data_IF_481866374454
#
_entry.id   IF_481866374454
#
_cell.length_a   1.000
_cell.length_b   1.000
_cell.length_c   1.000
_cell.angle_alpha   90.00
_cell.angle_beta   90.00
_cell.angle_gamma   90.00
#
_symmetry.space_group_name_H-M   'P 1'
#
loop_
_entity.id
_entity.type
_entity.pdbx_description
1 polymer ?
#
# COMPACT_ATOMS: atom_id res chain seq x y z
N UNK A 1 -7.61 -13.71 16.33
CA UNK A 1 -6.85 -12.49 16.29
C UNK A 1 -5.70 -13.79 15.12
N UNK A 2 -5.12 -14.69 15.14
CA UNK A 2 -4.48 -15.28 14.13
C UNK A 2 -5.10 -14.58 12.68
N UNK A 3 -6.45 -15.29 12.97
CA UNK A 3 -6.93 -14.41 11.06
C UNK A 3 -6.58 -13.25 11.36
N UNK A 4 -6.11 -12.24 11.63
CA UNK A 4 -6.48 -10.56 11.74
C UNK A 4 -5.18 -10.52 11.13
N UNK A 5 -3.95 -10.88 11.26
CA UNK A 5 -3.02 -10.61 11.00
C UNK A 5 -2.79 -11.26 9.67
N UNK A 6 -3.38 -12.54 9.19
CA UNK A 6 -3.22 -13.27 8.20
C UNK A 6 -3.93 -12.31 6.90
N UNK A 7 -5.58 -11.68 7.37
CA UNK A 7 -5.79 -11.08 6.69
C UNK A 7 -5.28 -9.81 6.20
N UNK A 8 -4.37 -8.91 6.83
CA UNK A 8 -3.94 -7.44 7.01
C UNK A 8 -2.41 -7.91 6.03
N UNK A 9 -2.16 -9.14 6.14
CA UNK A 9 -1.03 -9.34 5.12
C UNK A 9 -1.61 -10.03 3.80
N UNK A 10 -2.24 -10.32 3.48
CA UNK A 10 -3.08 -10.96 2.68
C UNK A 10 -3.36 -9.33 1.62
N UNK A 11 -3.99 -8.01 2.17
CA UNK A 11 -4.66 -6.92 2.38
C UNK A 11 -3.50 -6.05 1.56
N UNK A 12 -1.99 -6.30 2.44
CA UNK A 12 -0.66 -5.73 2.30
C UNK A 12 -0.18 -6.30 0.62
N UNK A 13 -0.50 -8.12 0.90
CA UNK A 13 0.32 -8.24 -0.95
C UNK A 13 -0.41 -8.11 -2.30
N UNK A 14 -2.14 -7.50 -2.25
CA UNK A 14 -3.25 -7.13 -3.05
C UNK A 14 -2.31 -5.54 -3.18
N UNK A 15 -1.81 -4.55 -2.26
CA UNK A 15 -1.71 -3.54 -2.00
C UNK A 15 -0.25 -3.26 -2.81
N UNK A 16 0.61 -3.94 -3.00
CA UNK A 16 1.89 -4.29 -3.28
C UNK A 16 1.60 -4.72 -4.70
N UNK A 17 1.14 -5.29 -5.10
CA UNK A 17 0.93 -5.68 -6.81
C UNK A 17 0.31 -4.88 -7.38
N UNK A 18 -0.54 -3.31 -6.59
CA UNK A 18 -1.32 -2.74 -7.00
C UNK A 18 -0.54 -1.39 -7.41
N UNK A 19 0.85 -1.52 -6.27
CA UNK A 19 1.16 -0.46 -6.42
C UNK A 19 2.63 -0.68 -7.78
N UNK A 20 3.23 -2.18 -7.71
CA UNK A 20 3.65 -2.61 -9.23
C UNK A 20 3.02 -2.69 -10.21
N UNK A 21 1.83 -3.22 -10.74
CA UNK A 21 1.18 -2.75 -11.38
C UNK A 21 1.12 -1.38 -12.36
N UNK A 22 0.09 -0.35 -11.06
CA UNK A 22 0.65 0.93 -11.22
C UNK A 22 1.63 1.53 -12.16
N UNK A 23 2.67 1.14 -11.54
CA UNK A 23 4.12 2.16 -11.51
C UNK A 23 4.56 0.96 -13.19
N UNK A 24 4.69 -0.32 -13.20
CA UNK A 24 4.41 -0.82 -14.47
C UNK A 24 3.77 0.13 -15.74
N UNK A 25 2.43 0.25 -15.56
CA UNK A 25 1.46 1.14 -16.44
C UNK A 25 2.41 1.84 -16.78
N UNK A 26 1.96 3.34 -15.58
CA UNK A 26 3.11 4.69 -15.70
C UNK A 26 4.18 4.43 -16.45
N UNK A 27 5.31 3.29 -16.39
CA UNK A 27 6.16 3.35 -17.26
C UNK A 27 6.32 2.87 -18.34
N UNK A 28 5.30 2.30 -18.78
CA UNK A 28 5.37 1.54 -20.22
C UNK A 28 3.73 2.63 -21.02
N UNK A 29 3.57 3.70 -20.56
CA UNK A 29 2.25 4.19 -21.23
C UNK A 29 0.59 3.06 -21.72
N UNK A 30 1.21 1.77 -20.33
CA UNK A 30 -0.30 0.85 -20.72
C UNK A 30 -1.83 1.30 -19.78
N UNK A 31 -2.08 1.57 -20.75
CA UNK A 31 -3.74 1.98 -20.53
C UNK A 31 -4.49 0.88 -19.80
N UNK A 32 -4.07 -0.23 -20.71
CA UNK A 32 -5.00 -1.67 -20.02
C UNK A 32 -4.58 -1.97 -18.97
N UNK A 33 -3.72 -2.27 -18.70
CA UNK A 33 -2.76 -2.29 -17.12
C UNK A 33 -3.55 -1.10 -16.17
N UNK A 34 -3.21 0.05 -16.28
CA UNK A 34 -3.90 0.76 -15.44
C UNK A 34 -5.48 1.08 -15.26
N UNK A 35 -6.30 0.89 -16.31
CA UNK A 35 -7.50 0.19 -16.14
C UNK A 35 -7.94 -0.59 -15.57
N UNK A 36 -7.47 -1.86 -15.30
CA UNK A 36 -7.17 -2.85 -14.99
C UNK A 36 -6.57 -3.03 -13.09
N UNK A 37 -6.03 -2.01 -12.93
CA UNK A 37 -5.51 -1.41 -11.77
C UNK A 37 -6.72 -1.42 -10.54
N UNK A 38 -7.53 0.25 -11.70
CA UNK A 38 -8.45 0.96 -11.13
C UNK A 38 -10.00 -0.11 -10.77
N UNK A 39 -9.79 -1.14 -11.66
CA UNK A 39 -11.18 -2.17 -11.42
C UNK A 39 -10.95 -3.32 -10.47
N UNK A 40 -9.43 -3.40 -9.87
CA UNK A 40 -9.24 -3.96 -8.87
C UNK A 40 -9.21 -3.50 -7.39
N UNK A 41 -9.45 -2.05 -7.63
CA UNK A 41 -8.86 -1.47 -5.92
C UNK A 41 -10.30 -1.55 -5.28
N UNK A 42 -11.70 -1.78 -5.81
CA UNK A 42 -12.89 -1.95 -5.03
C UNK A 42 -12.79 -3.60 -4.28
N UNK A 43 -11.81 -4.09 -4.77
CA UNK A 43 -11.33 -5.63 -3.83
C UNK A 43 -10.65 -5.27 -2.80
N UNK A 44 -9.62 -4.33 -2.60
CA UNK A 44 -8.83 -4.01 -1.51
C UNK A 44 -9.81 -3.25 -0.15
N UNK A 45 -10.67 -2.04 -1.30
CA UNK A 45 -11.62 -1.63 -0.39
C UNK A 45 -12.87 -2.50 0.85
N UNK A 46 -13.26 -3.66 -0.44
CA UNK A 46 -13.79 -4.37 0.18
C UNK A 46 -13.22 -5.17 1.87
N UNK A 47 -11.69 -5.69 1.03
CA UNK A 47 -11.12 -6.16 2.72
C UNK A 47 -10.92 -4.93 3.54
N UNK A 48 -10.28 -3.93 3.23
CA UNK A 48 -10.05 -2.92 4.20
C UNK A 48 -11.89 -3.20 4.96
N UNK A 49 -12.65 -2.97 4.49
CA UNK A 49 -13.93 -2.87 5.10
C UNK A 49 -14.40 -3.94 6.26
N UNK A 50 -14.01 -5.16 5.60
CA UNK A 50 -13.94 -6.28 6.44
C UNK A 50 -13.11 -6.58 7.54
N UNK A 51 -11.68 -5.80 7.59
CA UNK A 51 -11.00 -5.78 8.44
C UNK A 51 -11.51 -5.00 9.42
N UNK A 52 -11.55 -3.96 9.01
CA UNK A 52 -12.11 -2.55 10.18
C UNK A 52 -13.54 -3.03 10.99
N UNK A 53 -14.33 -3.93 10.06
CA UNK A 53 -15.60 -4.79 10.76
C UNK A 53 -14.98 -5.65 11.90
N UNK A 54 -14.31 -6.64 11.53
CA UNK A 54 -13.50 -7.72 12.05
C UNK A 54 -12.87 -6.80 13.56
N UNK A 55 -12.30 -6.09 13.88
CA UNK A 55 -11.81 -5.15 14.34
C UNK A 55 -12.78 -4.88 15.53
N UNK A 56 -13.54 -3.85 14.84
CA UNK A 56 -14.96 -3.70 15.84
C UNK A 56 -15.58 -4.71 16.64
N UNK A 57 -15.70 -5.76 15.96
CA UNK A 57 -16.63 -7.06 16.76
C UNK A 57 -16.12 -7.42 17.66
N UNK A 58 -14.45 -7.72 17.40
CA UNK A 58 -13.69 -8.23 18.56
C UNK A 58 -13.61 -7.11 19.83
N UNK A 59 -13.54 -5.24 19.29
CA UNK A 59 -14.03 -4.41 20.43
C UNK A 59 -15.35 -4.50 20.95
N UNK A 60 -16.17 -4.78 20.66
CA UNK A 60 -17.51 -5.06 21.52
C UNK A 60 -17.51 -6.37 22.24
N UNK A 61 -17.53 -7.53 21.37
CA UNK A 61 -17.67 -8.41 22.34
C UNK A 61 -16.62 -9.57 23.07
N UNK A 62 -15.27 -8.95 23.07
CA UNK A 62 -14.12 -9.30 23.64
C UNK A 62 -13.47 -8.52 24.52
N UNK A 63 -13.51 -7.02 24.54
CA UNK A 63 -13.77 -5.91 25.60
C UNK A 63 -12.24 -6.07 25.61
N UNK A 64 -11.07 -6.14 24.85
CA UNK A 64 -9.41 -6.65 25.02
C UNK A 64 -9.13 -5.12 26.07
N UNK A 65 -7.87 -5.39 26.56
CA UNK A 65 -6.98 -4.46 27.39
C UNK A 65 -6.07 -4.67 27.45
N UNK A 66 -5.20 -3.35 27.85
CA UNK A 66 -3.60 -3.73 27.91
C UNK A 66 -3.15 -3.80 26.33
N UNK A 67 -2.44 -4.97 26.54
CA UNK A 67 -1.69 -5.32 25.09
C UNK A 67 -3.00 -5.94 23.53
N UNK A 68 -3.43 -6.83 24.62
CA UNK A 68 -4.39 -7.01 23.11
C UNK A 68 -5.70 -5.92 22.49
N UNK A 69 -5.72 -4.88 23.24
CA UNK A 69 -6.36 -3.68 22.90
C UNK A 69 -5.12 -3.05 21.81
N UNK A 70 -4.02 -2.67 22.36
CA UNK A 70 -3.24 -1.80 21.65
C UNK A 70 -2.82 -2.84 20.46
N UNK A 71 -2.63 -3.99 20.04
CA UNK A 71 -3.01 -4.68 18.83
C UNK A 71 -3.96 -4.34 18.16
N UNK A 72 -5.39 -4.50 18.78
CA UNK A 72 -6.45 -4.27 17.37
C UNK A 72 -6.23 -2.73 17.34
N UNK A 73 -5.83 -2.04 17.78
CA UNK A 73 -5.84 -0.63 17.70
C UNK A 73 -4.32 -0.76 16.41
N UNK A 74 -3.65 -1.20 16.57
CA UNK A 74 -2.48 -1.19 15.34
C UNK A 74 -3.03 -1.53 14.27
N UNK A 75 -3.86 -2.65 14.16
CA UNK A 75 -3.99 -3.40 13.27
C UNK A 75 -5.07 -2.27 12.15
N UNK A 76 -6.50 -1.81 12.71
CA UNK A 76 -7.13 -0.51 12.39
C UNK A 76 -5.98 0.02 11.56
N UNK A 77 -5.03 0.86 12.07
CA UNK A 77 -4.43 2.38 11.57
C UNK A 77 -3.43 1.20 10.56
N UNK A 78 -3.00 0.31 10.56
CA UNK A 78 -2.28 -0.40 9.39
C UNK A 78 -3.16 -0.48 8.30
N UNK A 79 -4.36 -0.87 8.61
CA UNK A 79 -5.42 -1.25 7.57
C UNK A 79 -5.78 -0.04 6.58
N UNK A 80 -6.04 1.31 7.69
CA UNK A 80 -5.83 2.70 7.10
C UNK A 80 -5.18 3.24 6.18
N UNK A 81 -3.51 2.73 6.60
CA UNK A 81 -2.69 2.55 6.40
C UNK A 81 -2.47 1.92 4.63
N UNK A 82 -2.97 0.93 4.38
CA UNK A 82 -2.39 0.13 3.51
C UNK A 82 -3.85 0.75 2.51
N UNK A 83 -4.99 1.04 2.27
CA UNK A 83 -5.81 1.61 1.80
C UNK A 83 -5.62 2.65 1.06
N UNK A 84 -5.00 3.70 2.02
CA UNK A 84 -4.57 4.92 1.44
C UNK A 84 -3.44 4.75 0.24
N UNK A 85 -2.68 3.76 0.36
CA UNK A 85 -1.31 3.04 -0.61
C UNK A 85 -2.16 2.50 -1.67
N UNK A 86 -2.79 2.12 -1.42
CA UNK A 86 -3.81 1.40 -2.60
C UNK A 86 -4.87 2.77 -3.52
N UNK A 87 -5.09 3.49 -2.68
CA UNK A 87 -5.71 4.55 -3.56
C UNK A 87 -4.70 5.23 -4.70
N UNK A 88 -3.27 5.59 -3.35
CA UNK A 88 -2.57 6.11 -4.65
C UNK A 88 -2.39 5.84 -5.63
N UNK A 89 -1.97 4.18 -5.75
CA UNK A 89 -1.87 3.55 -6.97
C UNK A 89 -3.06 3.39 -7.69
N UNK A 90 -4.09 3.44 -7.47
CA UNK A 90 -5.14 3.69 -7.99
C UNK A 90 -5.19 5.21 -9.06
N UNK A 91 -4.95 6.47 -7.95
CA UNK A 91 -4.68 7.43 -8.32
C UNK A 91 -3.32 7.48 -9.62
N UNK A 92 -2.38 7.09 -9.53
CA UNK A 92 -1.30 6.82 -10.69
C UNK A 92 -1.85 6.16 -11.76
N UNK A 93 -2.70 5.19 -11.43
CA UNK A 93 -3.36 4.61 -12.81
C UNK A 93 -3.75 5.42 -13.43
N UNK A 94 -4.74 5.73 -12.81
CA UNK A 94 -5.92 7.08 -13.44
C UNK A 94 -5.57 8.41 -14.50
N UNK A 95 -4.20 8.47 -13.73
CA UNK A 95 -3.43 9.98 -14.55
C UNK A 95 -2.77 8.94 -15.92
N UNK A 96 -2.45 7.50 -15.56
CA UNK A 96 -1.89 7.11 -17.56
C UNK A 96 -3.05 6.90 -18.01
N UNK A 97 -4.22 6.62 -17.46
CA UNK A 97 -5.01 6.51 -18.76
C UNK A 97 -5.84 7.86 -19.19
N UNK A 98 -5.71 8.83 -18.15
CA UNK A 98 -6.26 10.07 -18.67
C UNK A 98 -4.86 10.52 -20.00
N UNK A 99 -3.59 10.28 -19.16
CA UNK A 99 -2.79 11.00 -20.91
C UNK A 99 -2.12 10.13 -21.50
N UNK A 100 -3.29 8.25 -21.41
CA UNK A 100 -2.69 7.82 -22.51
C UNK A 100 -2.59 8.25 -24.28
N UNK A 101 -3.86 9.36 -24.81
CA UNK A 101 -4.08 9.44 -26.20
C UNK A 101 -2.95 10.69 -26.23
N UNK A 102 -2.24 11.29 -25.36
CA UNK A 102 -1.75 12.98 -25.13
C UNK A 102 -0.53 12.65 -26.25
N UNK A 103 0.07 13.32 -27.19
CA UNK A 103 0.63 13.42 -28.03
C UNK A 103 2.93 12.92 -27.94
N UNK A 104 2.19 13.77 -27.03
CA UNK A 104 3.88 14.62 -25.59
C UNK A 104 3.46 14.48 -24.37
N UNK A 105 3.86 13.40 -23.64
CA UNK A 105 3.90 13.01 -21.95
C UNK A 105 5.75 12.89 -22.61
N UNK A 106 6.26 13.88 -21.75
CA UNK A 106 7.40 14.18 -21.37
C UNK A 106 7.67 12.87 -20.23
N UNK A 107 8.74 11.89 -20.08
CA UNK A 107 8.79 11.05 -19.33
C UNK A 107 9.51 11.94 -18.10
N UNK A 108 9.34 11.91 -16.76
CA UNK A 108 9.83 12.81 -15.86
C UNK A 108 11.16 11.34 -15.31
N UNK A 109 12.02 12.03 -15.23
CA UNK A 109 13.16 11.08 -15.03
C UNK A 109 13.14 10.91 -13.57
N UNK A 110 13.48 10.05 -12.81
CA UNK A 110 13.62 9.72 -11.26
C UNK A 110 12.45 8.71 -10.76
N UNK A 111 11.10 8.68 -11.95
CA UNK A 111 10.10 8.19 -11.28
C UNK A 111 9.84 6.83 -11.34
N UNK A 112 10.95 5.94 -11.85
CA UNK A 112 11.02 4.44 -12.15
C UNK A 112 11.91 4.37 -10.60
N UNK A 113 12.99 4.96 -10.42
CA UNK A 113 13.96 4.63 -9.21
C UNK A 113 13.27 5.02 -7.98
N UNK A 114 11.91 5.99 -8.08
CA UNK A 114 11.26 6.45 -6.75
C UNK A 114 9.96 5.18 -6.73
N UNK A 115 9.27 4.63 -7.70
CA UNK A 115 8.56 4.41 -7.45
C UNK A 115 9.14 2.59 -7.14
N UNK A 116 10.29 2.10 -7.17
CA UNK A 116 11.08 0.83 -7.16
C UNK A 116 11.31 1.26 -5.61
N UNK A 117 11.81 2.07 -5.28
CA UNK A 117 11.52 2.15 -3.45
C UNK A 117 10.48 2.09 -2.50
N UNK A 118 9.42 2.99 -3.15
CA UNK A 118 8.46 2.75 -2.88
C UNK A 118 7.72 1.98 -2.71
N UNK A 119 7.48 1.00 -3.50
CA UNK A 119 7.28 -0.60 -3.44
C UNK A 119 8.32 -1.26 -3.06
N UNK A 120 9.71 -1.46 -2.74
CA UNK A 120 10.75 -1.89 -1.71
C UNK A 120 9.99 -1.29 0.14
N UNK A 121 9.65 -0.01 0.02
CA UNK A 121 9.34 0.18 1.30
C UNK A 121 8.36 -0.28 1.90
N UNK A 122 7.25 -0.57 1.36
CA UNK A 122 5.78 -1.34 1.57
C UNK A 122 6.09 -2.85 1.88
N UNK A 123 7.07 -3.37 0.81
CA UNK A 123 7.49 -5.04 1.46
C UNK A 123 7.97 -5.14 2.39
N UNK A 124 9.25 -4.20 2.39
CA UNK A 124 9.76 -4.33 3.52
C UNK A 124 8.94 -3.98 5.35
N UNK A 125 7.84 -3.20 5.13
CA UNK A 125 7.06 -3.07 6.23
C UNK A 125 5.89 -4.20 6.36
N UNK A 126 5.84 -4.77 5.52
CA UNK A 126 5.03 -5.99 5.47
C UNK A 126 5.78 -7.05 6.00
N UNK A 127 6.75 -7.35 5.94
CA UNK A 127 8.47 -8.01 5.94
C UNK A 127 8.25 -7.78 7.65
N UNK A 128 8.61 -6.54 8.00
CA UNK A 128 8.59 -5.96 9.35
C UNK A 128 7.09 -6.39 10.42
N UNK A 129 6.39 -6.48 9.82
CA UNK A 129 5.18 -6.62 10.44
C UNK A 129 4.97 -8.52 10.52
N UNK A 130 4.73 -9.43 9.67
CA UNK A 130 4.68 -10.25 9.45
C UNK A 130 6.03 -11.16 10.20
N UNK A 131 7.07 -10.84 10.56
CA UNK A 131 8.03 -11.37 12.14
C UNK A 131 8.35 -10.63 12.88
N UNK A 132 7.28 -9.60 12.83
CA UNK A 132 7.69 -8.33 14.10
C UNK A 132 8.67 -8.33 14.44
N UNK A 133 9.82 -7.65 13.54
CA UNK A 133 10.90 -7.34 13.46
C UNK A 133 11.58 -5.78 13.65
N UNK A 134 11.63 -5.45 15.10
CA UNK A 134 11.74 -3.91 14.85
C UNK A 134 13.03 -3.46 14.05
N UNK A 135 13.85 -4.46 13.92
CA UNK A 135 15.46 -3.70 12.96
C UNK A 135 14.33 -3.52 12.11
N UNK A 136 13.88 -4.35 10.71
CA UNK A 136 13.15 -4.25 9.93
C UNK A 136 12.48 -2.69 9.74
N UNK A 137 11.63 -3.17 10.83
CA UNK A 137 10.51 -1.34 10.76
C UNK A 137 11.71 -0.44 10.90
N UNK A 138 12.65 -0.45 12.14
CA UNK A 138 14.03 1.04 12.39
C UNK A 138 14.38 1.23 10.31
N UNK A 139 14.32 0.12 9.63
CA UNK A 139 14.98 0.03 8.63
C UNK A 139 14.40 1.03 7.48
N UNK A 140 12.91 0.88 7.52
CA UNK A 140 11.96 1.20 6.77
C UNK A 140 11.85 2.59 6.93
N UNK A 141 11.93 3.62 7.94
CA UNK A 141 12.12 4.43 8.22
C UNK A 141 13.17 5.49 8.24
N UNK A 142 14.10 4.49 7.91
CA UNK A 142 15.70 5.23 7.57
C UNK A 142 15.73 5.41 5.99
N UNK A 143 15.09 4.43 5.21
CA UNK A 143 14.79 4.48 3.66
C UNK A 143 13.88 5.06 3.07
N UNK A 144 12.75 5.31 3.92
CA UNK A 144 11.58 6.39 3.63
C UNK A 144 12.52 7.70 3.45
N UNK A 145 13.16 8.37 4.71
CA UNK A 145 13.87 9.76 4.56
C UNK A 145 15.21 9.10 3.19
N UNK A 146 15.46 8.05 2.69
CA UNK A 146 15.93 8.22 1.00
C UNK A 146 14.76 8.85 0.02
N UNK A 147 13.29 7.85 -0.18
CA UNK A 147 12.87 8.61 -0.60
C UNK A 147 12.17 10.09 -0.80
N UNK A 148 12.12 10.66 0.29
CA UNK A 148 11.85 11.64 0.77
C UNK A 148 12.83 12.72 -0.26
N UNK A 149 13.78 12.20 0.01
CA UNK A 149 14.77 13.28 -0.51
C UNK A 149 15.35 13.09 -2.50
N UNK A 150 15.36 12.28 -2.61
CA UNK A 150 14.57 11.86 -4.47
C UNK A 150 13.74 12.68 -4.81
N UNK A 151 12.92 12.80 -4.28
CA UNK A 151 11.18 13.59 -4.54
C UNK A 151 11.73 15.28 -4.61
N UNK A 152 12.80 15.56 -3.71
CA UNK A 152 13.28 16.75 -3.45
C UNK A 152 14.05 17.45 -4.58
N UNK A 153 14.64 16.35 -5.80
CA UNK A 153 15.46 16.36 -7.11
C UNK A 153 14.94 16.10 -8.09
N UNK A 154 13.51 15.94 -7.95
CA UNK A 154 12.06 15.84 -9.52
C UNK A 154 11.61 16.97 -9.72
#
# INVERSE_FOLDING_TARGET
>A
MISLMDNILTLGGMVETAISRAMTAFLNRDALLARAVIDQDSQIDRAEVQIQEQCLQILETQHPTGADLRYVVAVLKINDGLERVADLAENVADVVVQVADWERFQRVGGCKELGAKAEALIHCSLEALATRSVGLAQQVLADDRQVHRMLEQI
#
